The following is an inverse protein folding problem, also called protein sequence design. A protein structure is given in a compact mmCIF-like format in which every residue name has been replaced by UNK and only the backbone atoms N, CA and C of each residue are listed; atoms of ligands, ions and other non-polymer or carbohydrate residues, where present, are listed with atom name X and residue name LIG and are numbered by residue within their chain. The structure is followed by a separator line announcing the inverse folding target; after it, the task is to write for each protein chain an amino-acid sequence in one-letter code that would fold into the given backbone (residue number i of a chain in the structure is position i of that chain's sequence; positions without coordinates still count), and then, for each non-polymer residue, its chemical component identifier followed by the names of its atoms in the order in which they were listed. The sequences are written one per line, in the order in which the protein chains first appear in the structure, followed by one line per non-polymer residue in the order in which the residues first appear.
data_IF_709640685750
#
_entry.id   IF_709640685750
#
_cell.length_a   1.000
_cell.length_b   1.000
_cell.length_c   1.000
_cell.angle_alpha   90.00
_cell.angle_beta   90.00
_cell.angle_gamma   90.00
#
_symmetry.space_group_name_H-M   'P 1'
#
loop_
_entity.id
_entity.type
_entity.pdbx_description
1 polymer ?
#
# COMPACT_ATOMS: atom_id res chain seq x y z
N UNK A 1 18.85 -0.28 11.63
CA UNK A 1 17.90 -0.66 10.41
C UNK A 1 16.66 -0.30 9.40
N UNK A 2 16.60 -0.38 8.29
CA UNK A 2 16.21 0.36 6.99
C UNK A 2 14.78 0.44 7.70
N UNK A 3 14.14 0.86 7.76
CA UNK A 3 12.46 1.58 7.98
C UNK A 3 11.44 2.31 7.37
N UNK A 4 10.62 1.86 6.95
CA UNK A 4 9.42 2.75 6.41
C UNK A 4 8.35 2.58 7.03
N UNK A 5 7.30 3.83 6.36
CA UNK A 5 5.96 4.27 7.50
C UNK A 5 5.10 4.44 6.57
N UNK A 6 4.31 3.44 7.41
CA UNK A 6 2.80 3.14 6.44
C UNK A 6 1.84 3.61 7.83
N UNK A 7 0.83 3.97 7.08
CA UNK A 7 -0.16 5.07 7.66
C UNK A 7 -0.95 3.92 8.89
N UNK A 8 -0.60 2.83 9.11
CA UNK A 8 -0.53 2.08 10.24
C UNK A 8 0.77 1.32 11.18
N UNK A 9 2.08 2.02 10.59
CA UNK A 9 2.62 1.82 11.37
C UNK A 9 4.29 1.75 11.21
N UNK A 10 5.47 1.34 11.63
CA UNK A 10 7.37 1.55 11.01
C UNK A 10 7.00 0.28 10.71
N UNK A 11 7.37 -0.49 9.05
CA UNK A 11 8.22 -1.46 9.32
C UNK A 11 9.67 -1.41 8.76
N UNK A 12 10.19 -2.68 9.46
CA UNK A 12 11.30 -2.92 8.57
C UNK A 12 11.29 -3.06 7.11
N UNK A 13 11.81 -2.32 6.60
CA UNK A 13 11.99 -1.95 5.10
C UNK A 13 11.34 -3.42 3.59
N UNK A 14 12.32 -4.73 4.77
CA UNK A 14 11.49 -6.10 3.91
C UNK A 14 10.83 -6.35 4.00
N UNK A 15 10.06 -6.44 5.44
CA UNK A 15 8.64 -6.76 5.92
C UNK A 15 7.24 -5.50 5.67
N UNK A 16 7.84 -4.12 5.12
CA UNK A 16 6.95 -3.27 4.39
C UNK A 16 6.39 -3.46 2.86
N UNK A 17 7.85 -4.27 2.66
CA UNK A 17 7.26 -4.91 0.72
C UNK A 17 6.75 -5.88 0.61
N UNK A 18 6.33 -6.75 1.52
CA UNK A 18 5.44 -7.92 2.23
C UNK A 18 4.18 -7.33 2.33
N UNK A 19 4.08 -6.51 3.26
CA UNK A 19 2.68 -5.87 4.00
C UNK A 19 2.22 -5.10 3.03
N UNK A 20 2.87 -3.86 2.65
CA UNK A 20 2.28 -3.26 1.45
C UNK A 20 1.64 -3.98 0.62
N UNK A 21 2.51 -4.81 -0.22
CA UNK A 21 1.58 -6.14 -0.91
C UNK A 21 0.50 -7.30 -0.70
N UNK A 22 0.12 -6.73 0.16
CA UNK A 22 -0.79 -7.80 0.94
C UNK A 22 -2.00 -7.01 1.04
N UNK A 23 -1.58 -5.77 1.38
CA UNK A 23 -3.08 -3.99 1.13
C UNK A 23 -3.59 -4.00 0.10
N UNK A 24 -1.88 -3.91 -0.71
CA UNK A 24 -2.36 -3.81 -2.10
C UNK A 24 -3.91 -4.99 -2.88
N UNK A 25 -3.23 -6.15 -2.42
CA UNK A 25 -4.21 -7.21 -3.11
C UNK A 25 -5.52 -7.13 -1.99
N UNK A 26 -5.68 -6.71 -0.65
CA UNK A 26 -7.03 -6.26 0.08
C UNK A 26 -7.70 -5.22 -0.63
N UNK A 27 -6.91 -4.19 -1.01
CA UNK A 27 -7.67 -2.82 -1.07
C UNK A 27 -7.76 -2.88 -2.45
N UNK A 28 -7.45 -3.65 -4.00
CA UNK A 28 -7.94 -3.61 -5.10
C UNK A 28 -8.58 -4.68 -5.40
N UNK A 29 -8.29 -5.78 -4.60
CA UNK A 29 -9.09 -7.67 -5.22
C UNK A 29 -9.89 -7.43 -3.98
N UNK A 30 -9.63 -7.72 -2.82
CA UNK A 30 -10.36 -8.17 -1.77
C UNK A 30 -11.67 -7.37 -1.20
N UNK A 31 -11.88 -6.09 -1.93
CA UNK A 31 -13.22 -5.67 -1.64
C UNK A 31 -14.35 -6.78 -2.25
N UNK A 32 -14.28 -7.64 -3.06
CA UNK A 32 -14.96 -8.16 -3.85
C UNK A 32 -15.22 -9.44 -2.72
N UNK A 33 -14.69 -9.71 -1.18
CA UNK A 33 -14.95 -10.70 -0.37
C UNK A 33 -14.21 -10.18 0.76
N UNK A 34 -15.43 -10.05 2.37
CA UNK A 34 -14.80 -9.40 3.58
C UNK A 34 -13.36 -10.24 3.95
N UNK A 35 -12.28 -9.94 3.67
CA UNK A 35 -11.17 -9.73 5.15
C UNK A 35 -10.47 -10.93 5.20
N UNK A 36 -8.68 -10.91 4.05
CA UNK A 36 -8.14 -11.58 4.24
C UNK A 36 -6.62 -11.79 4.58
N UNK A 37 -6.36 -10.70 5.33
CA UNK A 37 -4.94 -9.94 5.17
C UNK A 37 -4.61 -10.69 6.87
N UNK A 38 -3.88 -11.78 6.83
CA UNK A 38 -3.26 -12.45 8.32
C UNK A 38 -2.38 -11.62 8.85
N UNK A 39 -2.15 -10.98 9.64
CA UNK A 39 -1.06 -10.59 10.40
C UNK A 39 -0.84 -11.48 11.50
N UNK A 40 0.92 -11.77 11.85
CA UNK A 40 0.95 -12.69 12.55
C UNK A 40 1.68 -12.19 13.64
N UNK A 41 1.61 -12.13 14.92
CA UNK A 41 2.39 -11.44 15.87
C UNK A 41 3.62 -12.79 16.36
N UNK A 42 4.28 -11.23 16.02
CA UNK A 42 6.25 -12.41 16.59
C UNK A 42 6.54 -13.25 15.82
N UNK A 43 8.02 -13.54 16.08
CA UNK A 43 9.02 -12.78 15.92
C UNK A 43 8.79 -10.94 14.60
N UNK A 44 8.52 -11.91 13.23
CA UNK A 44 8.88 -10.91 12.04
C UNK A 44 7.75 -11.81 10.77
N UNK A 45 6.51 -12.01 11.15
CA UNK A 45 5.44 -12.15 10.11
C UNK A 45 4.47 -11.21 10.05
N UNK A 46 5.13 -10.98 8.13
CA UNK A 46 4.34 -9.93 7.53
C UNK A 46 2.73 -10.08 7.29
N UNK A 47 2.29 -9.00 6.83
CA UNK A 47 1.11 -9.32 6.66
C UNK A 47 1.14 -10.71 5.24
N UNK A 48 0.22 -11.60 5.49
CA UNK A 48 -0.60 -12.98 4.16
C UNK A 48 -1.20 -12.49 3.46
N UNK A 49 -1.26 -13.28 2.46
CA UNK A 49 -2.60 -13.42 1.95
C UNK A 49 -2.90 -14.80 1.85
N UNK A 50 -3.59 -15.16 2.83
CA UNK A 50 -4.74 -16.45 3.33
C UNK A 50 -4.82 -17.13 1.81
N UNK A 51 -4.72 -17.99 1.79
CA UNK A 51 -4.71 -18.98 0.38
C UNK A 51 -6.08 -19.50 -0.41
N UNK A 52 -6.75 -19.49 0.96
CA UNK A 52 -8.62 -20.00 0.69
C UNK A 52 -9.18 -18.70 -0.17
N UNK A 53 -8.50 -17.50 -0.27
CA UNK A 53 -9.21 -16.19 -0.75
C UNK A 53 -8.22 -16.10 -2.34
N UNK A 54 -7.19 -16.72 -2.63
CA UNK A 54 -6.86 -16.81 -4.09
C UNK A 54 -7.68 -16.88 -4.92
N UNK A 55 -8.69 -16.19 -5.91
CA UNK A 55 -9.70 -16.78 -6.33
C UNK A 55 -8.88 -18.06 -7.80
N UNK A 56 -9.46 -19.06 -7.55
CA UNK A 56 -8.98 -20.30 -8.62
C UNK A 56 -8.84 -20.28 -9.92
N UNK A 57 -8.55 -19.17 -10.25
CA UNK A 57 -8.61 -19.19 -12.06
C UNK A 57 -7.45 -20.25 -12.32
N UNK A 58 -8.77 -21.44 -12.95
CA UNK A 58 -7.99 -22.52 -14.25
C UNK A 58 -7.64 -23.67 -12.62
N UNK A 59 -8.08 -23.69 -11.25
CA UNK A 59 -7.40 -24.62 -10.20
C UNK A 59 -6.55 -25.11 -9.93
N UNK A 60 -5.08 -24.40 -10.22
CA UNK A 60 -3.82 -24.32 -9.69
C UNK A 60 -3.12 -22.96 -9.40
N UNK A 61 -3.39 -22.53 -8.08
CA UNK A 61 -1.94 -22.10 -7.88
C UNK A 61 -1.28 -23.04 -7.04
N UNK A 62 -1.61 -24.46 -7.09
CA UNK A 62 -0.81 -25.45 -6.14
C UNK A 62 -0.89 -25.07 -5.23
N UNK A 63 -1.76 -24.12 -4.36
CA UNK A 63 -1.14 -23.89 -3.11
C UNK A 63 -3.01 -24.74 -2.29
N UNK A 64 -2.63 -25.32 -1.30
CA UNK A 64 -3.82 -25.56 -0.16
C UNK A 64 -4.38 -24.58 0.37
N UNK A 65 -6.06 -24.38 0.94
CA UNK A 65 -6.62 -23.28 1.47
C UNK A 65 -6.14 -23.00 2.98
N UNK A 66 -5.05 -24.14 3.16
CA UNK A 66 -4.49 -23.89 5.03
C UNK A 66 -3.20 -23.06 4.65
N UNK A 67 -2.40 -22.54 3.15
CA UNK A 67 -1.55 -22.24 2.98
C UNK A 67 -1.20 -20.85 2.90
N UNK A 68 -0.31 -19.90 3.76
CA UNK A 68 -0.15 -18.64 3.57
C UNK A 68 0.81 -17.78 2.62
N UNK A 69 0.36 -17.31 1.78
CA UNK A 69 1.22 -16.57 0.92
C UNK A 69 1.74 -15.44 1.51
N UNK A 70 3.75 -14.91 1.04
CA UNK A 70 4.13 -13.67 1.61
C UNK A 70 3.97 -13.37 -0.12
N UNK A 71 2.97 -11.97 -0.02
CA UNK A 71 3.29 -11.52 -1.59
C UNK A 71 4.71 -10.70 -1.90
N UNK A 72 5.60 -10.83 -2.12
CA UNK A 72 7.05 -10.21 -2.44
C UNK A 72 7.53 -10.23 -3.53
N UNK A 73 7.54 -9.11 -4.52
CA UNK A 73 7.47 -8.13 -5.68
C UNK A 73 9.22 -8.80 -6.05
N UNK A 74 10.01 -9.37 -5.12
CA UNK A 74 11.85 -10.09 -5.14
C UNK A 74 11.51 -11.49 -5.13
N UNK A 75 9.98 -12.08 -5.14
CA UNK A 75 9.86 -12.95 -5.64
C UNK A 75 9.58 -13.63 -6.20
N UNK A 76 10.69 -14.16 -7.50
CA UNK A 76 8.83 -14.50 -8.40
C UNK A 76 7.88 -15.09 -8.32
N UNK A 77 8.44 -16.52 -7.61
CA UNK A 77 7.42 -17.51 -7.43
C UNK A 77 5.83 -17.30 -6.97
N UNK A 78 6.29 -16.41 -5.73
CA UNK A 78 5.02 -15.60 -4.41
C UNK A 78 4.23 -14.60 -5.96
N UNK A 79 5.09 -13.60 -6.82
CA UNK A 79 4.53 -13.12 -7.53
C UNK A 79 2.96 -13.10 -9.02
N UNK A 80 4.10 -14.93 -9.15
CA UNK A 80 3.38 -15.85 -10.20
C UNK A 80 2.12 -16.56 -9.42
N UNK A 81 2.14 -16.82 -7.92
CA UNK A 81 1.18 -17.93 -7.59
C UNK A 81 0.49 -16.45 -7.34
N UNK A 82 -0.26 -15.31 -6.61
CA UNK A 82 -0.75 -13.69 -6.70
C UNK A 82 -1.34 -13.77 -8.09
N UNK A 83 0.05 -13.74 -9.47
CA UNK A 83 -1.35 -13.61 -10.73
C UNK A 83 -2.23 -14.41 -11.00
N UNK A 84 -1.57 -15.93 -10.52
CA UNK A 84 -2.33 -17.08 -11.27
C UNK A 84 -3.50 -16.44 -10.65
N UNK A 85 -3.79 -16.53 -9.54
CA UNK A 85 -4.93 -16.39 -9.25
C UNK A 85 -6.17 -15.26 -9.69
N UNK A 86 -5.19 -13.99 -10.20
CA UNK A 86 -6.45 -13.04 -10.79
C UNK A 86 -6.50 -12.88 -12.50
N UNK A 87 -7.13 -11.65 -12.50
CA UNK A 87 -7.39 -11.37 -13.92
C UNK A 87 -6.35 -10.77 -14.27
N UNK A 88 -5.52 -10.97 -15.64
CA UNK A 88 -4.39 -9.91 -16.52
C UNK A 88 -4.56 -8.75 -16.01
N UNK A 89 -5.68 -7.96 -16.03
CA UNK A 89 -6.30 -6.22 -15.25
C UNK A 89 -5.55 -6.28 -14.04
N UNK A 90 -6.20 -7.42 -12.85
CA UNK A 90 -6.04 -7.31 -11.29
C UNK A 90 -4.68 -6.91 -10.91
N UNK A 91 -4.02 -8.19 -12.20
CA UNK A 91 -2.58 -8.88 -11.51
C UNK A 91 -2.37 -7.61 -12.20
N UNK A 92 -2.10 -6.75 -13.14
CA UNK A 92 -1.53 -5.71 -12.99
C UNK A 92 -1.69 -4.51 -12.59
N UNK A 93 -3.18 -4.38 -12.07
CA UNK A 93 -2.78 -3.48 -10.99
C UNK A 93 -1.86 -3.37 -9.72
N UNK A 94 -2.84 -4.72 -9.15
CA UNK A 94 -1.74 -5.27 -8.01
C UNK A 94 -0.40 -5.08 -8.08
N UNK A 95 0.57 -5.81 -9.38
CA UNK A 95 1.84 -5.21 -9.77
C UNK A 95 2.34 -4.14 -9.50
N UNK A 96 1.56 -2.93 -10.13
CA UNK A 96 1.73 -1.63 -9.94
C UNK A 96 1.79 -0.85 -8.55
N UNK A 97 0.40 -1.66 -7.78
CA UNK A 97 0.39 -0.90 -6.70
C UNK A 97 1.76 -1.16 -5.52
N UNK A 98 1.57 -2.34 -5.91
CA UNK A 98 3.25 -3.02 -5.02
C UNK A 98 4.23 -2.52 -5.44
N UNK A 99 4.62 -1.63 -6.69
CA UNK A 99 5.98 -1.19 -7.33
C UNK A 99 5.57 0.29 -6.69
N UNK A 100 4.85 1.01 -6.20
CA UNK A 100 4.10 1.85 -6.36
C UNK A 100 4.44 2.41 -4.13
N UNK A 101 4.40 1.14 -3.79
CA UNK A 101 4.72 0.82 -1.69
C UNK A 101 6.21 1.58 -2.37
N UNK A 102 7.52 -0.08 -3.00
CA UNK A 102 8.11 -0.05 -2.69
C UNK A 102 9.10 1.37 -3.15
N UNK A 103 9.08 1.91 -3.86
CA UNK A 103 9.40 2.75 -4.62
C UNK A 103 9.05 4.34 -2.95
N UNK A 104 7.62 4.63 -2.40
CA UNK A 104 7.93 4.99 -1.47
C UNK A 104 9.05 4.67 -0.72
N UNK A 105 8.88 3.66 -0.34
CA UNK A 105 9.84 2.86 1.18
C UNK A 105 11.13 3.29 0.43
N UNK A 106 11.86 3.13 -0.74
CA UNK A 106 13.04 3.87 -1.35
C UNK A 106 13.14 5.32 -1.17
N UNK A 107 12.00 6.02 -1.33
CA UNK A 107 11.85 7.22 -0.68
C UNK A 107 12.29 7.63 0.17
N UNK A 108 11.21 6.93 1.24
CA UNK A 108 11.75 7.53 2.65
C UNK A 108 13.58 6.97 3.31
N UNK A 109 13.96 6.06 2.70
CA UNK A 109 15.15 6.19 3.09
C UNK A 109 16.28 6.48 2.23
N UNK A 110 15.94 7.33 0.86
CA UNK A 110 17.31 8.37 0.08
C UNK A 110 16.51 9.35 0.66
N UNK A 111 15.70 10.44 1.34
CA UNK A 111 15.67 11.63 1.37
C UNK A 111 15.49 11.87 3.14
N UNK A 112 16.66 12.71 3.09
CA UNK A 112 16.60 13.04 4.64
C UNK A 112 14.92 13.49 5.24
N UNK A 113 15.37 13.21 6.34
CA UNK A 113 13.44 13.53 7.01
C UNK A 113 13.81 14.89 6.50
N UNK A 114 12.30 15.82 6.37
CA UNK A 114 12.11 17.04 6.72
C UNK A 114 12.54 17.46 7.93
N UNK A 115 13.57 18.35 8.31
CA UNK A 115 13.59 19.44 9.05
C UNK A 115 13.13 20.44 9.71
N UNK A 116 12.22 21.10 11.03
CA UNK A 116 11.22 22.08 10.97
C UNK A 116 12.22 23.35 10.55
N UNK A 117 12.03 24.30 9.48
CA UNK A 117 12.88 25.44 9.17
C UNK A 117 12.74 26.06 10.44
N UNK A 118 13.82 25.94 10.67
CA UNK A 118 14.14 26.99 12.11
C UNK A 118 13.70 28.12 12.57
N UNK A 119 13.01 29.30 11.62
CA UNK A 119 12.40 30.05 11.32
C UNK A 119 11.08 29.81 12.48
N UNK A 120 10.64 29.02 11.92
CA UNK A 120 8.62 29.25 12.27
C UNK A 120 8.42 28.26 13.40
N UNK A 121 9.29 26.75 13.67
CA UNK A 121 8.81 26.14 14.55
C UNK A 121 7.94 25.10 13.93
N UNK A 122 7.49 25.09 12.51
CA UNK A 122 6.18 24.63 12.48
C UNK A 122 6.52 23.05 12.24
N UNK A 123 5.84 22.16 13.05
CA UNK A 123 5.83 20.72 12.50
C UNK A 123 5.72 20.07 11.56
N UNK A 124 6.06 19.02 11.22
CA UNK A 124 5.88 18.37 9.95
C UNK A 124 5.68 17.18 9.92
N UNK A 125 4.86 16.75 9.03
CA UNK A 125 3.92 15.44 9.24
C UNK A 125 4.99 14.54 8.36
N UNK A 126 5.86 14.06 8.60
CA UNK A 126 6.56 12.89 7.81
C UNK A 126 5.80 12.61 6.59
N UNK A 127 6.54 12.25 5.73
CA UNK A 127 6.14 11.17 4.64
C UNK A 127 5.71 9.95 5.00
N UNK A 128 4.58 9.35 4.09
CA UNK A 128 4.67 7.98 4.63
C UNK A 128 3.99 7.31 3.61
N UNK A 129 3.49 6.09 3.56
CA UNK A 129 2.66 5.13 2.79
C UNK A 129 1.01 4.73 2.88
N UNK A 130 0.15 5.86 2.51
CA UNK A 130 -1.06 5.36 2.55
C UNK A 130 -1.85 4.19 2.45
N UNK A 131 -1.45 3.48 2.08
CA UNK A 131 -1.86 2.54 1.41
C UNK A 131 -2.24 2.17 -0.30
N UNK A 132 -1.88 3.55 -1.12
CA UNK A 132 -2.39 3.55 -2.49
C UNK A 132 -0.83 4.95 -2.94
N UNK A 133 -0.56 5.58 -2.46
CA UNK A 133 0.49 6.72 -3.10
C UNK A 133 1.01 7.18 -1.43
N UNK A 134 2.43 7.30 -1.71
CA UNK A 134 3.12 7.93 -1.21
C UNK A 134 2.95 9.56 -0.81
N UNK A 135 2.71 9.86 0.27
CA UNK A 135 2.16 11.14 1.06
C UNK A 135 3.71 11.36 0.98
N UNK A 136 3.87 13.13 0.97
CA UNK A 136 4.93 13.58 0.87
C UNK A 136 5.32 14.48 2.34
N UNK A 137 6.38 15.23 2.50
CA UNK A 137 6.36 15.99 4.13
C UNK A 137 5.27 17.18 3.71
N UNK A 138 4.35 16.78 5.35
CA UNK A 138 3.19 18.10 4.95
C UNK A 138 3.14 18.86 6.30
N UNK A 139 3.64 20.03 5.89
CA UNK A 139 3.44 20.63 7.54
C UNK A 139 2.29 20.71 8.04
N UNK A 140 2.17 20.64 9.10
CA UNK A 140 1.30 20.40 10.29
C UNK A 140 0.03 21.26 9.90
N UNK A 141 -1.04 20.79 10.13
CA UNK A 141 -2.45 21.41 9.59
C UNK A 141 -2.60 21.73 8.35
N UNK A 142 -2.15 21.20 7.24
CA UNK A 142 -1.99 21.61 5.95
C UNK A 142 -2.58 20.08 5.53
N UNK A 143 -3.10 20.41 4.62
CA UNK A 143 -3.54 19.18 3.12
C UNK A 143 -2.85 18.78 1.71
N UNK A 144 -2.56 17.68 2.05
CA UNK A 144 -1.47 17.12 1.20
C UNK A 144 -2.86 16.66 -0.24
N UNK A 145 -2.19 17.27 -1.25
CA UNK A 145 -2.52 16.68 -3.01
C UNK A 145 -2.21 16.10 -3.45
N UNK A 146 -2.32 15.06 -3.99
CA UNK A 146 -2.07 14.00 -5.21
C UNK A 146 -2.70 13.02 -6.08
N UNK A 147 -2.04 13.08 -7.12
CA UNK A 147 -2.40 12.49 -8.34
C UNK A 147 -3.22 11.12 -7.60
N UNK A 148 -4.33 10.84 -7.97
CA UNK A 148 -5.16 9.38 -7.87
C UNK A 148 -4.27 8.43 -8.98
N UNK A 149 -3.28 6.95 -8.09
CA UNK A 149 -3.17 6.22 -8.70
C UNK A 149 -3.77 5.92 -9.81
N UNK A 150 -3.00 5.20 -11.39
CA UNK A 150 -4.23 4.39 -11.88
C UNK A 150 -4.62 3.04 -11.82
N UNK A 151 -3.75 2.34 -10.90
CA UNK A 151 -4.58 1.44 -10.54
C UNK A 151 -5.48 0.99 -9.67
N UNK A 152 -6.43 2.17 -9.09
CA UNK A 152 -7.23 2.34 -8.40
C UNK A 152 -8.36 2.36 -9.62
N UNK A 153 -9.66 2.01 -9.33
CA UNK A 153 -10.82 2.37 -10.13
C UNK A 153 -11.31 2.86 -9.97
N UNK A 154 -11.31 3.77 -11.41
CA UNK A 154 -11.89 5.09 -11.22
C UNK A 154 -10.32 5.84 -11.27
N UNK A 155 -9.46 5.59 -10.58
CA UNK A 155 -8.14 6.53 -11.05
C UNK A 155 -8.13 6.84 -12.35
N UNK A 156 -7.11 8.12 -12.03
CA UNK A 156 -6.20 8.90 -13.31
C UNK A 156 -5.43 9.37 -12.79
N UNK A 157 -4.05 9.70 -13.69
CA UNK A 157 -2.78 10.29 -13.10
C UNK A 157 -3.38 11.75 -13.91
N UNK A 158 -4.61 12.21 -14.26
CA UNK A 158 -5.25 13.13 -14.58
C UNK A 158 -6.53 13.54 -13.26
N UNK A 159 -6.37 13.30 -12.68
CA UNK A 159 -7.28 13.47 -11.68
C UNK A 159 -6.58 13.80 -10.24
N UNK A 160 -7.25 14.77 -9.08
CA UNK A 160 -7.00 15.25 -7.92
C UNK A 160 -7.60 14.02 -7.05
N UNK A 161 -6.45 13.26 -6.54
CA UNK A 161 -7.16 12.23 -5.10
C UNK A 161 -6.77 13.61 -3.79
N UNK A 162 -7.68 13.38 -3.17
CA UNK A 162 -7.90 14.36 -1.70
C UNK A 162 -7.33 13.86 -0.69
N UNK A 163 -6.05 13.85 -0.02
CA UNK A 163 -5.78 12.96 1.24
C UNK A 163 -5.72 13.79 2.15
N UNK A 164 -6.73 14.09 3.12
CA UNK A 164 -6.41 15.14 4.38
C UNK A 164 -5.65 14.55 5.46
N UNK A 165 -4.55 15.12 5.42
CA UNK A 165 -3.53 14.66 6.95
C UNK A 165 -4.15 15.40 7.86
N UNK A 166 -4.85 15.09 8.95
CA UNK A 166 -5.13 16.09 9.93
C UNK A 166 -4.35 14.91 11.38
N UNK A 167 -3.25 15.69 11.78
CA UNK A 167 -2.56 15.08 13.17
C UNK A 167 -1.68 14.15 12.36
N UNK A 168 -1.38 14.38 11.46
CA UNK A 168 -0.27 13.17 10.65
C UNK A 168 -1.12 12.12 10.87
N UNK A 169 -1.56 11.61 10.79
CA UNK A 169 -2.48 10.56 10.65
C UNK A 169 -3.49 11.08 8.84
N UNK A 170 -3.07 9.91 7.96
CA UNK A 170 -3.99 9.43 6.85
C UNK A 170 -5.44 9.40 6.70
N UNK A 171 -6.29 10.62 6.41
CA UNK A 171 -7.91 10.32 5.79
C UNK A 171 -7.64 9.95 4.76
N UNK A 172 -9.20 8.94 4.91
CA UNK A 172 -9.01 8.56 3.00
C UNK A 172 -8.85 9.49 2.18
N UNK A 173 -8.96 9.01 0.95
CA UNK A 173 -9.34 9.68 -0.61
C UNK A 173 -10.36 9.97 -0.80
N UNK A 174 -10.59 11.45 -1.00
CA UNK A 174 -11.78 12.00 -1.87
C UNK A 174 -12.28 11.60 -2.70
N UNK A 175 -12.84 11.97 -4.08
CA UNK A 175 -12.92 12.69 -5.33
C UNK A 175 -13.37 13.79 -5.28
N UNK A 176 -12.96 15.07 -6.00
CA UNK A 176 -12.88 16.38 -6.20
C UNK A 176 -14.61 16.21 -6.26
N UNK A 177 -15.16 15.63 -6.70
CA UNK A 177 -16.62 15.43 -7.18
C UNK A 177 -17.38 15.63 -6.00
N UNK A 178 -17.14 15.09 -4.77
CA UNK A 178 -17.93 14.61 -3.66
C UNK A 178 -18.06 13.24 -3.44
N UNK A 179 -18.09 12.32 -4.43
CA UNK A 179 -18.15 10.78 -4.64
C UNK A 179 -17.34 10.34 -3.43
N UNK A 180 -17.42 9.38 -2.81
CA UNK A 180 -16.45 8.69 -2.42
C UNK A 180 -16.23 8.05 -3.18
N UNK A 181 -14.82 7.41 -3.03
CA UNK A 181 -14.59 6.65 -4.06
C UNK A 181 -13.98 5.41 -2.59
N UNK A 182 -14.71 4.57 -2.67
CA UNK A 182 -14.77 3.87 -1.95
C UNK A 182 -13.17 2.95 -1.50
#
# INVERSE_FOLDING_TARGET
MDTCRDRFGVFNSTMFNVYACAMCYSYLIGFKQPRYVVMREEPYQGAMIDASHLHQRNGSAGLSPEDLLYPDLRDQASTDQVCASLENRDCGRWLTCCRAARTCCQTQLSTPPATPAHRNHSLVCPRTWDGFSCVPDTPAGNIAMLQCPSYIDGGSSSGLCLLRYNNCNVLKHKNKTGTKSY
#
